data_IF_240870330119
#
_entry.id   IF_240870330119
#
_cell.length_a   1.000
_cell.length_b   1.000
_cell.length_c   1.000
_cell.angle_alpha   90.00
_cell.angle_beta   90.00
_cell.angle_gamma   90.00
#
_symmetry.space_group_name_H-M   'P 1'
#
loop_
_entity.id
_entity.type
_entity.pdbx_description
1 polymer ?
#
# COMPACT_ATOMS: atom_id res chain seq x y z
N UNK A 1 -12.65 35.43 -7.64
CA UNK A 1 -13.25 34.05 -7.13
C UNK A 1 -12.03 33.43 -7.33
N UNK A 2 -11.68 32.81 -6.26
CA UNK A 2 -10.31 32.01 -5.70
C UNK A 2 -11.01 30.49 -6.51
N UNK A 3 -10.41 30.16 -7.83
CA UNK A 3 -10.52 28.75 -7.95
C UNK A 3 -10.00 27.80 -7.20
N UNK A 4 -10.95 27.09 -6.73
CA UNK A 4 -10.73 25.86 -5.60
C UNK A 4 -9.15 25.05 -6.15
N UNK A 5 -8.63 24.67 -5.90
CA UNK A 5 -7.82 23.67 -6.79
C UNK A 5 -8.06 22.25 -6.16
N UNK A 6 -8.82 21.46 -6.67
CA UNK A 6 -9.44 19.98 -6.59
C UNK A 6 -7.57 19.13 -6.24
N UNK A 7 -7.95 18.13 -5.44
CA UNK A 7 -6.81 16.93 -5.43
C UNK A 7 -7.41 15.93 -6.37
N UNK A 8 -6.32 15.04 -6.82
CA UNK A 8 -6.62 14.21 -7.65
C UNK A 8 -5.86 13.22 -7.32
N UNK A 9 -5.89 11.68 -7.27
CA UNK A 9 -5.04 10.83 -6.65
C UNK A 9 -4.17 10.31 -7.97
N UNK A 10 -2.94 10.81 -7.63
CA UNK A 10 -2.14 10.59 -8.62
C UNK A 10 -2.12 9.49 -8.87
N UNK A 11 -2.44 7.86 -8.99
CA UNK A 11 -2.38 6.49 -8.88
C UNK A 11 -3.44 5.97 -9.76
N UNK A 12 -4.62 6.34 -9.22
CA UNK A 12 -5.62 6.01 -9.68
C UNK A 12 -6.63 7.05 -10.64
N UNK A 13 -6.01 8.65 -10.88
CA UNK A 13 -6.53 9.60 -11.05
C UNK A 13 -8.05 9.86 -11.25
N UNK A 14 -8.66 9.03 -9.55
CA UNK A 14 -9.63 9.69 -9.55
C UNK A 14 -9.64 11.00 -8.76
N UNK A 15 -10.78 11.28 -8.74
CA UNK A 15 -11.17 13.21 -8.73
C UNK A 15 -11.77 13.40 -7.46
N UNK A 16 -11.41 13.95 -6.17
CA UNK A 16 -12.02 14.44 -5.34
C UNK A 16 -13.60 14.62 -5.89
N UNK A 17 -14.61 14.23 -5.47
CA UNK A 17 -16.07 15.24 -5.47
C UNK A 17 -15.93 16.80 -4.81
N UNK A 18 -16.60 17.80 -4.96
CA UNK A 18 -16.70 19.19 -4.59
C UNK A 18 -17.13 19.04 -2.90
N UNK A 19 -17.39 18.14 -2.24
CA UNK A 19 -17.84 18.61 -0.71
C UNK A 19 -17.21 17.57 0.18
N UNK A 20 -15.92 18.38 1.26
CA UNK A 20 -15.23 18.06 1.94
C UNK A 20 -13.74 17.24 2.15
N UNK A 21 -13.28 17.62 3.10
CA UNK A 21 -12.24 17.13 3.75
C UNK A 21 -12.22 15.79 4.02
N UNK A 22 -13.07 15.01 4.60
CA UNK A 22 -13.14 13.36 4.65
C UNK A 22 -12.95 12.59 3.19
N UNK A 23 -13.60 13.56 2.24
CA UNK A 23 -12.98 12.35 1.04
C UNK A 23 -11.77 11.95 0.74
N UNK A 24 -10.57 12.74 1.14
CA UNK A 24 -9.76 12.26 0.97
C UNK A 24 -9.45 11.35 0.98
N UNK A 25 -9.46 11.07 2.34
CA UNK A 25 -8.93 9.30 2.88
C UNK A 25 -9.67 8.69 2.53
N UNK A 26 -11.11 8.62 2.10
CA UNK A 26 -12.08 7.40 1.33
C UNK A 26 -11.37 7.56 -0.21
N UNK A 27 -11.55 8.33 -0.89
CA UNK A 27 -10.53 8.39 -2.04
C UNK A 27 -9.45 7.35 -1.89
N UNK A 28 -8.47 7.93 -1.16
CA UNK A 28 -6.57 7.07 -1.08
C UNK A 28 -7.07 5.74 -0.55
N UNK A 29 -7.97 5.44 0.17
CA UNK A 29 -8.45 3.92 0.64
C UNK A 29 -9.62 3.28 -0.68
N UNK A 30 -9.98 3.75 -1.38
CA UNK A 30 -11.09 3.37 -2.34
C UNK A 30 -9.89 3.18 -3.49
N UNK A 31 -8.82 3.71 -3.90
CA UNK A 31 -7.55 3.49 -4.81
C UNK A 31 -6.87 2.36 -4.66
N UNK A 32 -6.21 2.60 -3.32
CA UNK A 32 -5.77 1.40 -2.36
C UNK A 32 -6.26 0.29 -2.65
N UNK A 33 -7.65 -0.12 -2.14
CA UNK A 33 -8.93 -1.37 -2.26
C UNK A 33 -8.94 -2.32 -3.83
N UNK A 34 -8.66 -1.17 -4.71
CA UNK A 34 -8.76 -1.71 -5.98
C UNK A 34 -7.34 -2.12 -6.56
N UNK A 35 -6.40 -1.50 -6.01
CA UNK A 35 -4.84 -1.86 -6.22
C UNK A 35 -4.58 -2.76 -5.39
N UNK A 36 -4.71 -3.09 -4.54
CA UNK A 36 -4.42 -4.54 -3.99
C UNK A 36 -5.33 -5.37 -4.49
N UNK A 37 -6.76 -5.33 -4.68
CA UNK A 37 -7.57 -6.14 -5.45
C UNK A 37 -7.04 -6.59 -6.73
N UNK A 38 -6.37 -5.85 -8.06
CA UNK A 38 -5.88 -5.90 -8.68
C UNK A 38 -4.91 -6.76 -8.73
N UNK A 39 -4.04 -6.42 -7.82
CA UNK A 39 -2.55 -7.32 -7.19
C UNK A 39 -2.36 -8.55 -7.20
N UNK A 40 -3.51 -8.85 -6.54
CA UNK A 40 -3.83 -10.09 -5.69
C UNK A 40 -3.28 -11.46 -7.15
N UNK A 41 -3.87 -11.30 -8.17
CA UNK A 41 -3.34 -12.16 -9.29
C UNK A 41 -1.86 -12.20 -9.69
N UNK A 42 -1.15 -11.08 -9.31
CA UNK A 42 0.00 -10.44 -9.80
C UNK A 42 1.23 -10.74 -9.40
N UNK A 43 1.02 -11.83 -8.05
CA UNK A 43 1.84 -11.88 -6.90
C UNK A 43 1.76 -13.43 -5.92
N UNK A 44 2.46 -13.99 -5.58
CA UNK A 44 2.69 -15.02 -4.79
C UNK A 44 3.42 -15.39 -3.89
N UNK A 45 3.36 -15.38 -2.61
CA UNK A 45 4.49 -15.99 -2.08
C UNK A 45 5.06 -17.00 -2.14
N UNK A 46 4.72 -18.17 -3.10
CA UNK A 46 4.86 -19.48 -3.16
C UNK A 46 4.15 -20.43 -2.05
N UNK A 47 3.93 -19.46 -0.69
CA UNK A 47 3.10 -20.24 0.23
C UNK A 47 1.80 -20.12 0.23
N UNK A 48 1.22 -21.18 -0.26
CA UNK A 48 -0.71 -20.84 0.08
C UNK A 48 -1.33 -20.49 1.90
N UNK A 49 -0.24 -20.76 2.62
CA UNK A 49 -1.08 -20.23 3.71
C UNK A 49 -0.93 -18.91 4.07
N UNK A 50 0.34 -17.97 3.71
CA UNK A 50 0.66 -16.49 4.04
C UNK A 50 -0.02 -16.09 2.65
N UNK A 51 -0.45 -16.52 1.60
CA UNK A 51 -1.24 -15.46 0.73
C UNK A 51 -2.74 -15.63 0.75
N UNK A 52 -3.15 -16.81 1.44
CA UNK A 52 -4.33 -16.82 2.24
C UNK A 52 -4.83 -15.84 3.18
N UNK A 53 -3.68 -16.14 4.34
CA UNK A 53 -3.90 -14.69 5.02
C UNK A 53 -3.58 -13.62 4.71
N UNK A 54 -2.88 -13.39 3.93
CA UNK A 54 -2.51 -11.66 3.22
C UNK A 54 -3.79 -11.19 3.02
N UNK A 55 -5.04 -12.09 1.73
CA UNK A 55 -6.15 -11.93 1.33
C UNK A 55 -6.86 -12.08 2.49
N UNK A 56 -7.39 -12.82 3.26
CA UNK A 56 -8.08 -12.26 4.09
C UNK A 56 -8.11 -11.64 5.01
N UNK A 57 -6.80 -10.70 5.28
CA UNK A 57 -6.86 -9.38 5.83
C UNK A 57 -7.54 -8.56 5.53
N UNK A 58 -6.76 -8.28 4.01
CA UNK A 58 -7.36 -7.33 3.13
C UNK A 58 -8.31 -7.16 2.57
N UNK A 59 -9.58 -8.55 3.00
CA UNK A 59 -10.99 -8.66 2.82
C UNK A 59 -11.56 -8.51 3.94
N UNK A 60 -11.04 -8.28 5.38
CA UNK A 60 -11.82 -8.43 6.45
C UNK A 60 -11.29 -6.61 7.11
N UNK A 61 -10.52 -6.42 6.01
CA UNK A 61 -9.80 -4.57 6.50
C UNK A 61 -11.01 -3.57 6.67
N UNK A 62 -11.38 -3.10 7.63
CA UNK A 62 -12.01 -2.17 7.40
C UNK A 62 -10.97 -0.58 7.56
N UNK A 63 -9.45 -0.69 8.14
CA UNK A 63 -8.85 0.20 8.16
C UNK A 63 -7.88 0.21 7.43
N UNK A 64 -7.48 1.08 6.53
CA UNK A 64 -6.07 0.99 5.45
C UNK A 64 -5.22 1.45 6.60
N UNK A 65 -4.73 1.71 7.53
CA UNK A 65 -3.59 1.37 8.13
C UNK A 65 -3.06 -0.07 8.90
N UNK A 66 -4.06 -1.24 8.20
CA UNK A 66 -4.16 -2.59 8.86
C UNK A 66 -4.16 -3.79 7.94
N UNK A 67 -3.96 -2.91 6.59
CA UNK A 67 -3.70 -4.04 5.64
C UNK A 67 -1.96 -4.14 5.23
N UNK A 68 -2.27 -5.36 5.30
CA UNK A 68 -0.90 -6.21 4.94
C UNK A 68 -0.81 -6.30 3.16
N UNK A 69 0.72 -6.08 3.27
CA UNK A 69 0.92 -5.79 1.69
C UNK A 69 1.91 -6.83 1.27
N UNK A 70 2.10 -7.57 0.79
CA UNK A 70 3.08 -8.32 0.12
C UNK A 70 4.17 -7.76 -0.51
N UNK A 71 5.71 -7.60 -0.01
CA UNK A 71 6.48 -6.98 -0.73
C UNK A 71 7.80 -8.03 -1.51
N UNK A 72 7.36 -8.03 -2.46
CA UNK A 72 8.95 -8.59 -3.85
C UNK A 72 9.67 -8.35 -3.07
N UNK A 73 11.00 -9.40 -2.61
CA UNK A 73 12.22 -9.32 -2.44
C UNK A 73 13.05 -8.07 -3.12
N UNK A 74 13.17 -8.32 -4.83
CA UNK A 74 13.32 -7.25 -5.63
C UNK A 74 12.80 -5.92 -5.51
N UNK A 75 11.99 -5.10 -4.73
CA UNK A 75 11.54 -4.08 -4.43
C UNK A 75 12.70 -3.58 -3.27
N UNK A 76 12.81 -4.06 -2.73
CA UNK A 76 14.15 -3.67 -1.85
C UNK A 76 15.75 -3.24 -2.18
N UNK A 77 16.10 -2.10 -2.09
CA UNK A 77 17.68 -1.88 -2.54
C UNK A 77 18.42 -1.37 -0.97
N UNK A 78 19.84 -1.62 -1.32
CA UNK A 78 20.80 -1.40 -0.04
C UNK A 78 20.48 -2.49 0.78
N UNK A 79 20.17 -3.30 0.43
CA UNK A 79 20.00 -4.54 1.76
C UNK A 79 21.30 -5.14 2.41
N UNK A 80 21.75 -4.52 4.08
CA UNK A 80 22.28 -4.25 4.84
C UNK A 80 21.60 -5.75 5.87
N UNK A 81 23.21 -6.93 5.88
CA UNK A 81 22.80 -7.35 7.37
C UNK A 81 22.84 -7.11 8.35
N UNK A 82 22.14 -7.23 9.68
CA UNK A 82 22.77 -6.52 10.78
C UNK A 82 23.17 -7.92 11.47
N UNK A 83 22.34 -8.86 12.01
CA UNK A 83 22.69 -9.92 13.01
C UNK A 83 21.71 -11.36 12.69
N UNK A 84 22.39 -12.53 13.09
CA UNK A 84 21.46 -13.64 13.28
C UNK A 84 21.33 -13.84 14.45
N UNK A 85 19.92 -14.78 14.99
CA UNK A 85 20.02 -15.32 16.23
C UNK A 85 18.97 -16.25 16.11
N UNK A 86 18.45 -16.63 17.21
CA UNK A 86 17.35 -17.88 17.10
C UNK A 86 16.48 -18.14 16.24
N UNK A 87 15.95 -16.69 15.78
CA UNK A 87 14.37 -16.63 14.90
C UNK A 87 14.83 -16.05 13.23
N UNK A 88 15.99 -16.03 13.32
CA UNK A 88 17.20 -16.27 11.70
C UNK A 88 17.19 -14.97 11.64
N UNK A 89 18.08 -14.62 9.96
CA UNK A 89 18.51 -12.99 9.93
C UNK A 89 17.84 -12.04 9.80
N UNK A 90 18.71 -10.88 10.46
CA UNK A 90 17.94 -9.64 10.15
C UNK A 90 18.32 -8.73 9.29
N UNK A 91 18.19 -7.85 8.65
CA UNK A 91 18.64 -7.06 7.33
C UNK A 91 17.50 -6.14 7.81
N UNK A 92 18.45 -4.68 6.90
CA UNK A 92 17.69 -2.98 7.12
C UNK A 92 18.00 -3.39 5.77
N UNK A 93 16.96 -2.52 4.70
CA UNK A 93 16.73 -2.37 3.61
C UNK A 93 15.81 -1.05 3.47
N UNK A 94 15.91 -0.75 2.28
CA UNK A 94 15.27 0.80 1.48
C UNK A 94 14.27 0.28 0.68
N UNK A 95 12.98 0.34 0.87
CA UNK A 95 12.21 -0.01 -0.32
C UNK A 95 11.61 0.95 -1.05
N UNK A 96 11.57 0.50 -2.62
CA UNK A 96 11.86 1.80 -3.50
C UNK A 96 10.64 2.12 -3.67
N UNK A 97 9.72 1.83 -3.46
CA UNK A 97 7.77 2.42 -3.51
C UNK A 97 7.84 2.75 -2.46
N UNK A 98 7.77 4.09 -1.76
CA UNK A 98 7.56 4.75 -0.87
C UNK A 98 6.17 5.45 -1.14
N UNK A 99 5.36 4.12 -1.56
CA UNK A 99 3.92 4.99 -1.77
C UNK A 99 2.94 4.72 -1.63
N UNK A 100 2.53 4.77 -0.02
CA UNK A 100 1.66 4.61 0.92
C UNK A 100 1.65 5.63 0.98
N UNK A 101 1.75 6.84 1.53
CA UNK A 101 1.65 8.19 2.19
C UNK A 101 1.84 9.84 1.15
N UNK A 102 2.91 9.38 0.57
CA UNK A 102 3.78 10.46 -0.12
C UNK A 102 2.76 11.46 -1.64
N UNK A 103 1.82 10.18 -2.24
CA UNK A 103 1.17 10.71 -3.63
C UNK A 103 0.36 11.28 -3.67
N UNK A 104 -0.30 11.42 -2.43
CA UNK A 104 -1.80 12.32 -2.36
C UNK A 104 -1.83 13.43 -1.16
N UNK A 105 -0.99 14.37 -2.04
CA UNK A 105 -0.49 15.41 -1.18
C UNK A 105 -0.30 16.38 -2.11
N UNK A 106 -1.35 17.27 -2.59
CA UNK A 106 -1.18 18.55 -3.27
C UNK A 106 -2.06 19.80 -2.43
#
# INVERSE_FOLDING_TARGET
MEEQKYGSCMRCKQESTPHRKKYWKELVSNCNSKRFQQNFNNWTSGNDDIDKFIQNNLLSTKNEYHLLEWIPYNRFRKVIYITEDGFGKTHVANWIDVYFWKHCFK
#
